data_IF_186106297104
#
_entry.id   IF_186106297104
#
_cell.length_a   1.000
_cell.length_b   1.000
_cell.length_c   1.000
_cell.angle_alpha   90.00
_cell.angle_beta   90.00
_cell.angle_gamma   90.00
#
_symmetry.space_group_name_H-M   'P 1'
#
loop_
_entity.id
_entity.type
_entity.pdbx_description
1 polymer ?
#
# COMPACT_ATOMS: atom_id res chain seq x y z
N UNK A 1 -19.52 13.90 4.83
CA UNK A 1 -17.89 13.18 3.73
C UNK A 1 -18.34 13.79 2.58
N UNK A 2 -17.42 14.07 2.08
CA UNK A 2 -17.57 14.50 0.66
C UNK A 2 -18.08 13.37 -0.38
N UNK A 3 -17.49 12.62 -0.43
CA UNK A 3 -18.09 10.90 -1.26
C UNK A 3 -19.01 10.55 -1.11
N UNK A 4 -19.98 11.02 0.14
CA UNK A 4 -21.25 10.55 0.54
C UNK A 4 -22.11 11.49 0.11
N UNK A 5 -21.80 13.11 0.11
CA UNK A 5 -22.26 13.45 -1.05
C UNK A 5 -22.59 13.50 -2.41
N UNK A 6 -21.01 13.06 -3.06
CA UNK A 6 -21.09 12.58 -4.58
C UNK A 6 -21.94 11.54 -4.87
N UNK A 7 -22.37 10.56 -3.94
CA UNK A 7 -23.11 8.91 -4.20
C UNK A 7 -24.56 9.59 -3.97
N UNK A 8 -24.70 10.57 -3.47
CA UNK A 8 -26.27 11.22 -3.03
C UNK A 8 -26.31 12.01 -4.32
N UNK A 9 -25.36 12.91 -5.32
CA UNK A 9 -25.71 13.65 -6.17
C UNK A 9 -25.83 12.59 -7.54
N UNK A 10 -24.69 11.37 -7.67
CA UNK A 10 -25.10 10.56 -8.52
C UNK A 10 -26.27 9.87 -8.52
N UNK A 11 -27.46 9.54 -7.60
CA UNK A 11 -28.22 8.89 -7.30
C UNK A 11 -29.70 9.97 -7.86
N UNK A 12 -29.19 11.08 -7.26
CA UNK A 12 -30.01 11.92 -7.68
C UNK A 12 -30.07 12.66 -8.81
N UNK A 13 -29.18 12.53 -9.72
CA UNK A 13 -28.98 12.78 -11.30
C UNK A 13 -29.11 11.51 -11.87
N UNK A 14 -29.87 10.70 -11.83
CA UNK A 14 -30.07 9.23 -11.69
C UNK A 14 -29.06 8.98 -13.52
N UNK A 15 -28.54 8.82 -12.50
CA UNK A 15 -27.05 8.37 -13.53
C UNK A 15 -26.20 6.95 -13.44
N UNK A 16 -27.44 6.21 -12.83
CA UNK A 16 -27.23 4.86 -13.24
C UNK A 16 -27.19 4.22 -14.50
N UNK A 17 -27.79 4.60 -15.12
CA UNK A 17 -27.85 4.42 -16.31
C UNK A 17 -26.31 4.64 -17.39
N UNK A 18 -25.62 5.56 -16.76
CA UNK A 18 -24.54 6.02 -17.45
C UNK A 18 -23.32 5.53 -17.46
N UNK A 19 -23.21 4.03 -16.56
CA UNK A 19 -22.20 3.89 -15.65
C UNK A 19 -22.29 3.35 -14.24
N UNK A 20 -20.89 2.61 -13.89
CA UNK A 20 -21.01 2.39 -12.50
C UNK A 20 -20.87 3.88 -11.64
N UNK A 21 -21.00 3.77 -10.21
CA UNK A 21 -20.75 4.78 -9.39
C UNK A 21 -19.13 5.10 -9.80
N UNK A 22 -18.56 4.00 -9.68
CA UNK A 22 -17.23 4.60 -9.60
C UNK A 22 -16.67 4.66 -10.68
N UNK A 23 -17.40 4.86 -12.08
CA UNK A 23 -16.57 5.35 -13.17
C UNK A 23 -17.13 6.90 -13.20
N UNK A 24 -18.34 7.32 -12.48
CA UNK A 24 -18.62 8.72 -12.26
C UNK A 24 -17.54 9.69 -11.35
N UNK A 25 -17.02 9.05 -10.39
CA UNK A 25 -16.10 9.52 -9.39
C UNK A 25 -14.70 9.19 -10.39
N UNK A 26 -14.07 8.81 -10.92
CA UNK A 26 -12.88 8.60 -12.38
C UNK A 26 -13.26 9.55 -13.20
N UNK A 27 -14.07 10.18 -13.58
CA UNK A 27 -14.53 11.05 -14.80
C UNK A 27 -15.02 12.19 -13.90
N UNK A 28 -15.20 12.87 -13.00
CA UNK A 28 -15.49 13.88 -12.04
C UNK A 28 -13.64 14.84 -12.18
N UNK A 29 -12.82 14.01 -12.22
CA UNK A 29 -11.41 14.41 -11.66
C UNK A 29 -10.35 14.20 -13.09
N UNK A 30 -10.53 13.96 -14.16
CA UNK A 30 -9.76 13.73 -15.14
C UNK A 30 -8.48 14.34 -15.50
N UNK A 31 -8.83 15.74 -15.62
CA UNK A 31 -7.80 16.52 -15.37
C UNK A 31 -6.98 16.78 -14.32
N UNK A 32 -7.37 16.77 -13.06
CA UNK A 32 -6.57 16.95 -12.03
C UNK A 32 -5.21 16.23 -11.87
N UNK A 33 -4.03 16.18 -11.96
CA UNK A 33 -2.64 15.34 -11.62
C UNK A 33 -2.51 15.33 -10.23
N UNK A 34 -1.91 14.11 -10.45
CA UNK A 34 -1.09 13.94 -8.83
C UNK A 34 0.20 14.93 -8.67
N UNK A 35 0.03 15.48 -7.64
CA UNK A 35 0.88 16.66 -7.17
C UNK A 35 1.76 16.13 -6.61
N UNK A 36 3.58 15.79 -7.21
CA UNK A 36 4.79 15.24 -6.65
C UNK A 36 5.04 15.80 -5.88
N UNK A 37 4.62 17.36 -5.15
CA UNK A 37 5.55 17.41 -3.77
C UNK A 37 4.87 17.38 -2.63
N UNK A 38 3.64 16.42 -2.74
CA UNK A 38 2.89 15.76 -1.52
C UNK A 38 3.72 14.31 -1.21
N UNK A 39 4.47 13.55 -2.01
CA UNK A 39 4.76 12.53 -2.07
C UNK A 39 5.87 12.27 -1.54
N UNK A 40 6.50 10.99 -0.93
CA UNK A 40 8.23 10.91 -0.34
C UNK A 40 9.31 10.71 -1.81
N UNK A 41 9.87 11.53 -1.98
CA UNK A 41 11.27 11.54 -2.57
C UNK A 41 11.86 10.14 -3.11
N UNK A 42 11.58 8.89 -2.28
CA UNK A 42 12.41 7.84 -2.37
C UNK A 42 11.13 6.90 -3.37
N UNK A 43 9.94 7.39 -4.11
CA UNK A 43 9.43 6.68 -4.90
C UNK A 43 10.29 6.17 -6.67
N UNK A 44 10.42 5.61 -7.04
CA UNK A 44 11.15 5.41 -8.29
C UNK A 44 10.72 6.25 -9.42
N UNK A 45 11.54 6.53 -10.36
CA UNK A 45 10.78 7.58 -11.68
C UNK A 45 11.02 6.72 -12.62
N UNK A 46 10.26 7.56 -13.79
CA UNK A 46 10.25 7.41 -15.04
C UNK A 46 11.41 6.87 -15.62
N UNK A 47 11.86 5.73 -16.81
CA UNK A 47 10.99 4.96 -17.02
C UNK A 47 10.28 3.61 -15.96
N UNK A 48 9.23 3.77 -15.87
CA UNK A 48 8.41 2.47 -14.97
C UNK A 48 9.06 1.26 -15.73
N UNK A 49 9.78 0.32 -14.71
CA UNK A 49 9.97 -0.76 -15.36
C UNK A 49 10.24 -1.69 -13.82
N UNK A 50 8.95 -1.92 -14.12
CA UNK A 50 8.39 -2.81 -12.86
C UNK A 50 8.69 -4.11 -12.96
N UNK A 51 9.43 -5.06 -14.10
CA UNK A 51 9.83 -6.41 -14.18
C UNK A 51 11.13 -6.65 -14.09
N UNK A 52 12.04 -5.85 -13.51
CA UNK A 52 13.64 -5.58 -13.21
C UNK A 52 14.09 -5.63 -11.69
N UNK A 53 14.58 -6.76 -11.42
CA UNK A 53 15.22 -6.34 -10.11
C UNK A 53 16.29 -5.28 -9.90
N UNK A 54 16.05 -4.05 -9.04
CA UNK A 54 16.83 -3.19 -8.92
C UNK A 54 18.52 -3.52 -8.49
N UNK A 55 19.50 -3.59 -9.12
CA UNK A 55 20.85 -3.91 -8.45
C UNK A 55 20.79 -5.51 -8.57
N UNK A 56 21.68 -6.38 -7.79
CA UNK A 56 22.11 -7.58 -7.33
C UNK A 56 21.42 -8.47 -6.41
N UNK A 57 20.32 -7.31 -5.75
CA UNK A 57 19.06 -8.10 -4.66
C UNK A 57 18.19 -7.91 -5.27
N UNK A 58 17.22 -9.45 -5.17
CA UNK A 58 15.70 -9.07 -5.68
C UNK A 58 14.79 -8.78 -4.13
N UNK A 59 14.41 -7.52 -4.36
CA UNK A 59 13.45 -6.54 -3.94
C UNK A 59 12.13 -7.36 -3.94
N UNK A 60 10.99 -7.29 -3.06
CA UNK A 60 9.72 -7.46 -3.62
C UNK A 60 9.36 -6.00 -3.34
N UNK A 61 8.16 -5.70 -4.51
CA UNK A 61 7.48 -4.57 -5.25
C UNK A 61 6.39 -4.01 -4.54
N UNK A 62 6.09 -3.02 -4.41
CA UNK A 62 5.65 -1.95 -4.04
C UNK A 62 4.18 -1.33 -4.58
N UNK A 63 3.34 -1.17 -5.29
CA UNK A 63 2.92 -0.52 -6.17
C UNK A 63 1.51 0.43 -5.62
N UNK A 64 1.79 1.48 -5.50
CA UNK A 64 0.41 2.85 -4.77
C UNK A 64 -0.09 3.10 -6.32
N UNK A 65 -1.30 2.98 -6.43
CA UNK A 65 -1.97 3.49 -7.09
C UNK A 65 -2.78 4.66 -6.15
N UNK A 66 -2.94 5.71 -6.79
CA UNK A 66 -3.54 7.51 -6.33
C UNK A 66 -4.03 8.00 -7.45
N UNK A 67 -5.17 8.98 -6.82
CA UNK A 67 -5.36 10.16 -7.85
C UNK A 67 -5.00 11.26 -7.15
N UNK A 68 -5.40 12.26 -7.51
CA UNK A 68 -5.54 13.64 -7.19
C UNK A 68 -6.50 13.95 -6.23
N UNK A 69 -6.29 15.10 -5.28
CA UNK A 69 -7.28 15.42 -4.09
C UNK A 69 -7.81 14.37 -3.52
N UNK A 70 -7.22 13.29 -2.93
CA UNK A 70 -7.73 12.01 -2.31
C UNK A 70 -7.24 12.41 -1.09
N UNK A 71 -8.38 12.41 -0.12
CA UNK A 71 -8.15 13.01 1.49
C UNK A 71 -7.76 11.31 2.04
N UNK A 72 -7.73 10.28 1.42
CA UNK A 72 -7.13 9.10 2.08
C UNK A 72 -5.78 9.15 1.70
N UNK A 73 -5.12 9.50 0.45
CA UNK A 73 -3.99 9.31 0.36
C UNK A 73 -3.25 10.23 1.33
N UNK A 74 -3.79 11.27 1.40
CA UNK A 74 -3.11 12.15 2.15
C UNK A 74 -3.05 11.45 3.93
N UNK A 75 -3.96 10.68 4.40
CA UNK A 75 -3.92 9.77 5.46
C UNK A 75 -2.28 8.88 5.42
N UNK A 76 -2.62 8.26 4.47
CA UNK A 76 -1.39 7.26 3.64
C UNK A 76 -0.23 7.95 4.15
N UNK A 77 -0.12 8.92 3.49
CA UNK A 77 1.29 9.75 3.16
C UNK A 77 1.52 10.29 4.48
N UNK A 78 0.78 10.70 5.01
CA UNK A 78 0.98 12.05 6.45
C UNK A 78 1.13 11.24 7.52
N UNK A 79 0.49 10.13 7.95
CA UNK A 79 -0.13 9.56 8.91
C UNK A 79 0.84 7.92 9.21
N UNK A 80 0.27 7.60 8.56
CA UNK A 80 0.52 5.81 8.26
C UNK A 80 2.38 5.84 7.67
N UNK A 81 2.97 6.42 6.69
CA UNK A 81 3.73 6.06 6.25
C UNK A 81 4.93 6.97 6.55
N UNK A 82 4.25 8.24 7.41
CA UNK A 82 5.47 8.68 8.65
C UNK A 82 5.85 8.30 9.83
N UNK A 83 5.10 6.95 10.06
CA UNK A 83 5.19 6.26 11.45
C UNK A 83 6.92 5.62 10.83
N UNK A 84 7.47 5.60 11.99
CA UNK A 84 9.35 5.40 12.03
C UNK A 84 9.21 3.54 11.72
N UNK A 85 8.81 2.82 12.09
CA UNK A 85 8.59 1.45 11.93
C UNK A 85 8.07 1.15 10.49
N UNK A 86 6.96 1.86 10.04
CA UNK A 86 6.17 1.76 8.69
C UNK A 86 7.38 2.11 7.59
N UNK A 87 7.84 3.74 7.82
CA UNK A 87 8.78 3.71 6.94
C UNK A 87 10.11 3.19 6.41
N UNK A 88 10.14 2.23 7.60
CA UNK A 88 11.30 1.21 8.04
C UNK A 88 10.96 0.25 6.51
N UNK A 89 9.96 -0.42 7.08
CA UNK A 89 9.23 -1.42 6.36
C UNK A 89 8.99 -1.50 4.71
N UNK A 90 8.74 -0.26 4.34
CA UNK A 90 8.07 0.27 3.01
C UNK A 90 9.64 1.13 2.24
N UNK A 91 10.48 0.73 2.82
CA UNK A 91 11.85 1.01 2.39
C UNK A 91 12.57 -0.13 1.92
N UNK A 92 12.17 -1.35 2.20
CA UNK A 92 12.84 -2.67 2.24
C UNK A 92 11.85 -2.84 0.70
N UNK A 93 11.12 -2.32 0.06
CA UNK A 93 10.47 -2.72 -1.42
C UNK A 93 11.20 -1.59 -2.56
N UNK A 94 10.74 -2.36 -3.70
CA UNK A 94 10.73 -1.65 -4.48
C UNK A 94 9.57 -0.56 -4.80
N UNK A 95 9.05 0.95 -4.65
CA UNK A 95 8.62 1.50 -4.68
C UNK A 95 8.14 2.34 -5.64
N UNK A 96 6.86 2.44 -6.33
CA UNK A 96 6.51 3.05 -7.41
C UNK A 96 5.15 3.53 -6.74
N UNK A 97 5.04 5.50 -7.14
CA UNK A 97 3.65 5.83 -7.32
C UNK A 97 3.40 6.10 -8.63
N UNK A 98 1.73 5.44 -9.14
CA UNK A 98 1.42 5.47 -10.40
C UNK A 98 -0.21 6.26 -10.04
N UNK A 99 -0.33 7.59 -10.63
CA UNK A 99 -1.66 7.93 -10.78
C UNK A 99 -2.84 6.82 -11.79
N UNK A 100 -3.68 6.44 -11.32
CA UNK A 100 -4.56 5.26 -11.55
C UNK A 100 -5.38 5.96 -13.04
N UNK A 101 -5.24 7.36 -13.07
CA UNK A 101 -6.16 8.01 -14.16
C UNK A 101 -4.94 8.29 -15.78
N UNK A 102 -3.25 8.62 -14.99
CA UNK A 102 -2.84 8.57 -16.20
C UNK A 102 -2.26 7.59 -17.50
N UNK A 103 -1.92 8.53 -18.11
CA UNK A 103 -1.23 7.30 -19.59
C UNK A 103 0.31 7.33 -19.18
N UNK A 104 0.22 7.60 -18.13
CA UNK A 104 1.87 7.39 -18.04
C UNK A 104 2.54 5.49 -18.32
N UNK A 105 3.14 5.50 -18.87
CA UNK A 105 4.09 4.00 -19.73
C UNK A 105 4.42 3.43 -18.26
N UNK A 106 3.63 2.26 -18.37
CA UNK A 106 4.67 1.06 -17.23
C UNK A 106 4.90 -0.09 -18.05
N UNK A 107 5.85 -0.48 -17.92
CA UNK A 107 5.88 -2.21 -17.98
C UNK A 107 5.97 -2.76 -16.53
N UNK A 108 4.66 -3.59 -16.81
CA UNK A 108 4.18 -4.59 -15.53
C UNK A 108 5.47 -5.36 -14.66
N UNK A 109 5.09 -6.02 -13.59
CA UNK A 109 6.46 -7.08 -13.21
C UNK A 109 5.71 -8.13 -14.23
N UNK A 110 4.78 -8.62 -14.61
CA UNK A 110 4.65 -9.60 -16.27
C UNK A 110 5.39 -9.27 -17.36
N UNK A 111 5.86 -8.32 -17.19
CA UNK A 111 6.60 -7.81 -18.96
C UNK A 111 5.87 -7.13 -19.61
N UNK A 112 4.74 -6.84 -19.22
CA UNK A 112 3.67 -6.43 -20.66
C UNK A 112 3.51 -4.58 -20.06
N UNK A 113 3.93 -4.56 -21.44
CA UNK A 113 3.70 -2.82 -21.87
C UNK A 113 2.47 -2.38 -21.70
N UNK A 114 1.95 -1.59 -20.93
CA UNK A 114 0.77 -0.59 -20.84
C UNK A 114 0.83 0.72 -20.18
N UNK A 115 -0.60 1.17 -19.94
CA UNK A 115 -0.65 2.69 -18.81
C UNK A 115 -0.49 2.65 -17.86
N UNK A 116 -0.44 3.15 -16.44
CA UNK A 116 -0.94 3.63 -14.85
C UNK A 116 -2.26 3.19 -15.80
N UNK A 117 -3.51 4.17 -15.95
CA UNK A 117 -4.78 3.98 -16.36
C UNK A 117 -5.21 2.46 -16.81
N UNK A 118 -4.70 2.00 -17.74
CA UNK A 118 -4.66 0.62 -18.38
C UNK A 118 -4.88 -0.28 -17.35
N UNK A 119 -3.69 -0.65 -16.62
CA UNK A 119 -3.16 -1.37 -15.64
C UNK A 119 -4.21 -1.68 -14.44
N UNK A 120 -4.18 0.21 -13.79
CA UNK A 120 -4.87 -0.03 -12.61
C UNK A 120 -6.74 -0.53 -13.12
N UNK A 121 -7.16 -0.44 -14.58
CA UNK A 121 -8.82 -1.26 -14.43
C UNK A 121 -8.58 -2.84 -14.80
N UNK A 122 -7.03 -3.20 -15.42
CA UNK A 122 -6.88 -4.42 -15.47
C UNK A 122 -6.84 -5.01 -13.94
N UNK A 123 -6.55 -4.47 -12.92
CA UNK A 123 -6.66 -4.84 -11.69
C UNK A 123 -7.56 -4.34 -10.41
N UNK A 124 -8.42 -4.24 -11.30
CA UNK A 124 -9.65 -3.93 -10.72
C UNK A 124 -9.39 -2.68 -9.40
N UNK A 125 -8.79 -1.44 -9.78
CA UNK A 125 -8.26 -0.77 -9.09
C UNK A 125 -9.27 0.32 -9.05
N UNK A 126 -10.44 0.19 -7.74
CA UNK A 126 -11.77 1.04 -7.06
C UNK A 126 -11.32 1.94 -6.49
N UNK A 127 -10.52 1.86 -5.65
CA UNK A 127 -10.37 2.54 -4.33
C UNK A 127 -9.00 2.94 -4.01
N UNK A 128 -8.95 4.46 -3.66
CA UNK A 128 -7.21 4.93 -3.66
C UNK A 128 -7.31 5.65 -2.04
N UNK A 129 -6.35 5.41 -1.70
CA UNK A 129 -4.82 4.74 -1.86
C UNK A 129 -5.43 3.16 -2.22
N UNK A 130 -4.50 2.55 -3.27
CA UNK A 130 -4.57 1.25 -3.01
C UNK A 130 -3.14 0.62 -3.53
N UNK A 131 -2.34 0.64 -1.75
CA UNK A 131 -1.26 -0.37 -2.40
C UNK A 131 -1.04 -2.14 -2.66
N UNK A 132 -0.57 -2.35 -3.89
CA UNK A 132 -0.62 -3.89 -4.28
C UNK A 132 1.45 -4.42 -4.04
N UNK A 133 1.13 -5.19 -3.02
CA UNK A 133 2.26 -6.20 -2.66
C UNK A 133 2.55 -6.40 -3.55
N UNK A 134 3.87 -7.01 -4.03
CA UNK A 134 4.56 -7.99 -4.76
C UNK A 134 5.35 -8.82 -4.52
N UNK A 135 5.19 -10.12 -4.40
CA UNK A 135 6.97 -10.85 -4.20
C UNK A 135 8.10 -10.64 -4.86
N UNK A 136 9.09 -10.70 -4.76
CA UNK A 136 10.62 -10.87 -5.41
C UNK A 136 9.87 -11.39 -7.14
N UNK A 137 9.60 -12.34 -7.41
CA UNK A 137 9.09 -12.65 -8.44
C UNK A 137 8.30 -12.12 -9.54
N UNK A 138 7.45 -10.77 -8.94
CA UNK A 138 6.40 -10.39 -9.35
C UNK A 138 5.21 -10.73 -9.24
N UNK A 139 5.27 -11.83 -8.22
CA UNK A 139 3.45 -12.27 -7.95
C UNK A 139 3.28 -11.65 -7.22
N UNK A 140 1.92 -11.05 -7.04
CA UNK A 140 1.38 -10.38 -6.33
C UNK A 140 0.60 -11.17 -4.91
N UNK A 141 1.03 -10.72 -4.06
CA UNK A 141 0.58 -11.55 -2.81
C UNK A 141 -0.52 -10.91 -1.90
N UNK A 142 -0.45 -9.51 -1.57
CA UNK A 142 -2.05 -8.91 -0.93
C UNK A 142 -1.78 -7.57 -1.61
N UNK A 143 -3.37 -6.93 -1.12
CA UNK A 143 -3.18 -5.53 -1.44
C UNK A 143 -3.91 -4.80 -0.56
N UNK A 144 -3.73 -3.76 0.13
CA UNK A 144 -4.72 -2.74 1.24
C UNK A 144 -5.30 -1.77 -0.11
N UNK A 145 -6.60 -2.03 -0.02
CA UNK A 145 -7.62 -1.25 -0.84
C UNK A 145 -8.05 0.16 -0.58
N UNK A 146 -7.51 0.51 0.88
CA UNK A 146 -7.82 1.73 1.36
C UNK A 146 -6.89 2.17 2.47
N UNK A 147 -6.50 3.41 2.53
CA UNK A 147 -5.57 3.89 3.77
C UNK A 147 -5.85 2.99 5.49
N UNK A 148 -5.40 1.52 5.40
CA UNK A 148 -5.31 1.00 6.34
C UNK A 148 -5.02 1.92 7.42
N UNK A 149 -4.97 1.56 8.84
CA UNK A 149 -4.84 1.93 10.51
C UNK A 149 -2.58 1.17 10.19
N UNK A 150 -2.57 2.32 10.91
CA UNK A 150 -0.36 1.71 10.80
C UNK A 150 -0.28 0.13 11.35
N UNK A 151 -0.75 -0.26 12.49
CA UNK A 151 -0.44 -1.60 11.88
C UNK A 151 -1.03 -2.58 11.51
N UNK A 152 -1.95 -2.44 10.42
CA UNK A 152 -2.29 -3.38 9.36
C UNK A 152 -1.67 -2.84 8.28
N UNK A 153 -1.13 -1.80 8.03
CA UNK A 153 0.29 -1.54 7.10
C UNK A 153 1.59 -2.05 7.24
N UNK A 154 1.63 -2.01 8.51
CA UNK A 154 2.94 -2.48 8.63
C UNK A 154 2.86 -4.13 8.57
N UNK A 155 1.83 -4.47 8.99
CA UNK A 155 1.74 -5.94 9.26
C UNK A 155 1.34 -6.58 7.30
N UNK A 156 0.75 -5.87 6.56
CA UNK A 156 0.79 -6.32 5.32
C UNK A 156 2.60 -6.13 4.33
N UNK A 157 3.40 -4.80 5.00
CA UNK A 157 5.05 -4.89 4.32
C UNK A 157 5.28 -6.32 4.71
N UNK A 158 5.42 -6.71 6.65
CA UNK A 158 5.96 -7.56 6.97
C UNK A 158 5.85 -8.74 6.71
N UNK A 159 3.88 -9.30 6.39
CA UNK A 159 3.95 -10.06 5.66
C UNK A 159 4.48 -11.03 4.29
N UNK A 160 4.54 -10.22 3.57
CA UNK A 160 5.24 -10.27 2.13
C UNK A 160 7.14 -9.70 2.15
N UNK A 161 7.23 -9.40 2.78
CA UNK A 161 9.17 -9.18 3.24
C UNK A 161 9.55 -10.59 4.22
N UNK A 162 9.01 -10.87 5.16
CA UNK A 162 9.30 -12.41 5.75
C UNK A 162 8.83 -13.64 5.04
N UNK A 163 7.83 -13.96 4.10
CA UNK A 163 7.51 -14.78 2.92
C UNK A 163 6.50 -15.37 4.18
N UNK A 164 5.74 -15.34 4.96
CA UNK A 164 4.50 -15.95 6.23
C UNK A 164 3.69 -15.98 4.74
N UNK A 165 3.15 -15.49 3.96
CA UNK A 165 2.43 -15.95 2.98
C UNK A 165 2.07 -17.12 2.64
N UNK A 166 3.36 -17.78 2.49
CA UNK A 166 3.91 -19.51 1.98
C UNK A 166 3.39 -20.16 3.43
N UNK A 167 3.44 -19.99 4.58
CA UNK A 167 2.98 -21.24 5.98
C UNK A 167 1.68 -20.76 6.03
N UNK A 168 1.47 -19.47 6.18
CA UNK A 168 0.30 -18.90 6.76
C UNK A 168 -0.62 -18.13 5.57
N UNK A 169 -1.08 -18.53 4.69
CA UNK A 169 -1.85 -17.90 3.60
C UNK A 169 -3.16 -16.66 4.10
N UNK A 170 -3.82 -17.34 5.21
CA UNK A 170 -4.97 -16.36 6.04
C UNK A 170 -4.25 -15.25 6.53
N UNK A 171 -4.24 -14.40 5.66
CA UNK A 171 -3.92 -13.19 6.30
C UNK A 171 -4.74 -12.56 7.41
N UNK A 172 -5.68 -12.60 7.85
CA UNK A 172 -6.46 -12.55 8.95
C UNK A 172 -5.87 -13.44 10.29
N UNK A 173 -5.74 -14.34 9.87
CA UNK A 173 -5.26 -15.48 10.69
C UNK A 173 -3.40 -14.57 11.16
N UNK A 174 -2.83 -14.50 10.05
CA UNK A 174 -1.49 -14.21 10.64
C UNK A 174 -1.32 -12.43 11.07
N UNK A 175 -2.31 -11.33 10.80
CA UNK A 175 -2.88 -10.61 12.17
C UNK A 175 -2.74 -10.75 13.15
N UNK A 176 -4.07 -11.43 13.83
CA UNK A 176 -4.10 -11.94 14.69
C UNK A 176 -2.86 -12.95 15.59
N UNK A 177 -2.07 -13.49 15.40
CA UNK A 177 -0.81 -14.19 15.67
C UNK A 177 0.12 -13.18 15.72
N UNK A 178 -0.04 -12.34 14.96
CA UNK A 178 1.52 -11.31 15.10
C UNK A 178 1.23 -10.34 16.59
N UNK A 179 -0.53 -10.07 16.44
CA UNK A 179 -0.68 -8.94 17.35
C UNK A 179 -0.83 -9.60 18.96
N UNK A 180 -0.75 -10.97 18.79
CA UNK A 180 -0.93 -12.27 20.18
C UNK A 180 0.70 -12.31 20.53
N UNK A 181 2.02 -12.40 19.37
CA UNK A 181 3.13 -12.81 20.03
C UNK A 181 3.66 -11.31 20.48
N UNK A 182 3.08 -10.39 20.13
CA UNK A 182 3.97 -9.10 20.17
C UNK A 182 3.40 -8.59 21.79
N UNK A 183 1.83 -8.52 22.20
CA UNK A 183 1.82 -8.88 23.28
C UNK A 183 2.01 -9.81 24.29
N UNK A 184 2.49 -10.82 24.01
CA UNK A 184 2.84 -12.13 24.99
C UNK A 184 4.69 -11.43 24.79
N UNK A 185 5.10 -11.10 24.19
CA UNK A 185 6.39 -10.36 24.35
C UNK A 185 6.51 -9.49 24.95
N UNK A 186 5.37 -8.58 26.04
CA UNK A 186 4.81 -7.27 26.47
C UNK A 186 5.14 -6.37 25.92
N UNK A 187 4.60 -6.13 24.60
CA UNK A 187 4.35 -4.88 23.83
C UNK A 187 2.88 -4.66 23.69
N UNK A 188 2.89 -3.41 23.88
CA UNK A 188 1.28 -2.51 24.14
C UNK A 188 1.09 -2.62 22.19
N UNK A 189 0.14 -3.32 21.76
CA UNK A 189 -0.36 -3.16 20.28
C UNK A 189 -1.81 -2.85 20.42
N UNK A 190 -1.70 -1.51 19.83
CA UNK A 190 -3.07 -0.47 19.69
C UNK A 190 -3.20 -0.55 18.15
N UNK A 191 -3.96 -1.86 17.64
CA UNK A 191 -4.79 -1.75 16.17
C UNK A 191 -5.44 -0.78 15.11
N UNK A 192 -5.93 0.13 16.28
CA UNK A 192 -7.05 0.98 15.73
C UNK A 192 -5.87 2.83 15.67
N UNK A 193 -4.89 3.04 16.16
CA UNK A 193 -4.09 4.03 16.15
C UNK A 193 -3.42 3.87 14.44
N UNK A 194 -3.17 5.26 14.59
CA UNK A 194 -2.20 5.75 13.90
C UNK A 194 -0.60 6.02 14.07
N UNK A 195 -0.62 6.35 15.64
CA UNK A 195 0.71 7.12 16.02
C UNK A 195 0.85 6.05 17.12
N UNK A 196 2.22 5.78 16.90
CA UNK A 196 2.61 4.46 18.29
C UNK A 196 1.75 2.71 17.54
N UNK A 197 1.27 1.98 16.42
CA UNK A 197 0.44 1.27 17.11
C UNK A 197 1.31 -0.11 17.88
N UNK A 198 2.73 -0.18 17.41
CA UNK A 198 3.03 -1.13 18.78
C UNK A 198 4.27 0.09 19.20
N UNK A 199 4.31 -0.48 20.96
CA UNK A 199 5.09 0.87 21.54
C UNK A 199 5.14 -0.69 22.76
N UNK A 200 6.26 -0.09 23.87
CA UNK A 200 6.91 -0.51 24.85
C UNK A 200 7.21 0.70 25.61
N UNK A 201 6.81 0.31 26.93
CA UNK A 201 6.20 1.56 28.19
C UNK A 201 6.15 2.42 27.00
N UNK A 202 5.40 2.82 26.55
CA UNK A 202 4.89 4.15 25.72
C UNK A 202 5.94 4.78 24.72
N UNK A 203 6.76 3.67 24.47
CA UNK A 203 7.66 4.28 23.24
C UNK A 203 7.97 3.85 21.91
N UNK A 204 7.85 4.36 21.33
CA UNK A 204 8.61 3.34 19.50
C UNK A 204 9.59 2.12 19.97
N UNK A 205 9.08 1.32 19.09
CA UNK A 205 9.77 0.34 18.93
C UNK A 205 11.11 0.06 17.44
N UNK A 206 12.19 -0.64 17.84
CA UNK A 206 12.46 -0.81 16.29
C UNK A 206 12.39 -2.55 15.31
N UNK A 207 12.60 -1.95 14.50
CA UNK A 207 11.90 -3.28 13.78
C UNK A 207 12.90 -4.78 13.67
N UNK A 208 13.71 -4.35 14.39
CA UNK A 208 14.49 -5.46 14.81
C UNK A 208 13.97 -6.52 15.83
N UNK A 209 13.63 -5.38 16.82
CA UNK A 209 12.78 -5.90 18.13
C UNK A 209 11.92 -6.63 17.41
N UNK A 210 10.45 -5.84 16.82
CA UNK A 210 9.41 -6.63 16.46
C UNK A 210 9.55 -7.91 15.86
N UNK A 211 10.81 -7.88 14.79
CA UNK A 211 10.90 -9.32 14.10
C UNK A 211 11.44 -10.81 14.74
N UNK A 212 12.62 -9.83 15.82
CA UNK A 212 13.06 -11.28 16.67
C UNK A 212 11.87 -12.39 17.30
N UNK A 213 10.55 -11.41 17.46
CA UNK A 213 9.36 -11.99 18.57
C UNK A 213 8.75 -12.53 17.19
N UNK A 214 8.25 -11.86 16.23
CA UNK A 214 7.42 -12.32 15.18
C UNK A 214 7.74 -13.47 14.15
N UNK A 215 9.05 -13.69 14.39
CA UNK A 215 9.86 -14.70 13.25
C UNK A 215 10.15 -13.89 12.00
N UNK A 216 11.19 -12.49 11.86
CA UNK A 216 11.56 -11.46 11.21
C UNK A 216 12.07 -12.46 10.31
N UNK A 217 12.72 -11.96 8.56
CA UNK A 217 13.47 -12.37 7.45
C UNK A 217 14.86 -12.58 8.23
N UNK A 218 15.34 -13.56 8.12
CA UNK A 218 17.28 -13.70 8.01
C UNK A 218 17.54 -12.13 7.27
N UNK A 219 18.08 -11.09 7.80
CA UNK A 219 18.93 -9.99 6.79
C UNK A 219 19.10 -11.02 5.62
N UNK A 220 18.33 -10.47 4.19
CA UNK A 220 19.35 -10.76 3.40
C UNK A 220 20.35 -9.47 2.77
N UNK A 221 21.39 -10.42 2.96
CA UNK A 221 23.04 -10.49 2.62
C UNK A 221 23.35 -9.47 3.48
N UNK A 222 24.13 -9.55 4.02
CA UNK A 222 25.63 -8.66 4.48
C UNK A 222 26.70 -7.90 2.86
#
# INVERSE_FOLDING_TARGET
PADFLKAMEYVYLQRENEGSFHNYLMNDRRDETLVKSEVEEWFMQPPYRLNRHIGNVSRPLAVFFERAACSQCDILHHQVMREPLTHQLVKRFDNVLLDAAAQTPVITPSGATTTAARWAKELDINYFPTVVLFDPDGTEIVRAAAAFRTFHMQSLFDYVLTGAYRTQPSLQRYLSTRGEQLREAGYDVDIWSYDLPISFDGQSVSLERIQAVTGGVAAAGD
#
